data_IF_244837417766
#
_entry.id   IF_244837417766
#
_cell.length_a   1.000
_cell.length_b   1.000
_cell.length_c   1.000
_cell.angle_alpha   90.00
_cell.angle_beta   90.00
_cell.angle_gamma   90.00
#
_symmetry.space_group_name_H-M   'P 1'
#
loop_
_entity.id
_entity.type
_entity.pdbx_description
1 polymer ?
#
# COMPACT_ATOMS: atom_id res chain seq x y z
N UNK A 1 22.80 -29.59 84.36
CA UNK A 1 22.77 -30.20 83.13
C UNK A 1 21.79 -29.30 82.78
N UNK A 2 21.80 -27.57 81.94
CA UNK A 2 20.90 -27.66 81.38
C UNK A 2 20.82 -27.55 79.86
N UNK A 3 19.55 -28.65 79.11
CA UNK A 3 19.62 -28.40 77.50
C UNK A 3 18.94 -27.43 77.14
N UNK A 4 19.40 -26.69 76.26
CA UNK A 4 19.14 -25.22 75.03
C UNK A 4 18.54 -26.26 73.97
N UNK A 5 17.01 -25.48 74.42
CA UNK A 5 16.22 -25.65 72.87
C UNK A 5 16.62 -24.82 72.09
N UNK A 6 17.05 -25.14 70.99
CA UNK A 6 17.42 -23.84 69.90
C UNK A 6 15.92 -24.29 68.82
N UNK A 7 14.78 -23.29 68.83
CA UNK A 7 14.27 -23.05 67.92
C UNK A 7 14.19 -22.48 66.56
N UNK A 8 14.23 -23.43 65.39
CA UNK A 8 14.61 -22.40 64.32
C UNK A 8 13.03 -22.09 63.53
N UNK A 9 13.03 -20.74 63.62
CA UNK A 9 11.92 -20.14 62.70
C UNK A 9 12.68 -20.51 61.45
N UNK A 10 11.93 -21.38 60.54
CA UNK A 10 11.80 -21.32 59.14
C UNK A 10 10.92 -20.33 58.50
N UNK A 11 11.38 -18.99 58.05
CA UNK A 11 10.79 -18.16 57.53
C UNK A 11 10.65 -18.52 55.63
N UNK A 12 9.30 -18.95 55.43
CA UNK A 12 8.82 -19.06 54.25
C UNK A 12 8.45 -18.16 53.38
N UNK A 13 9.67 -17.31 52.72
CA UNK A 13 9.38 -16.70 51.90
C UNK A 13 8.70 -16.68 50.51
N UNK A 14 7.20 -16.72 50.59
CA UNK A 14 6.50 -16.51 49.44
C UNK A 14 7.01 -15.71 48.29
N UNK A 15 7.60 -15.92 47.49
CA UNK A 15 8.18 -15.66 46.21
C UNK A 15 6.51 -15.29 45.51
N UNK A 16 5.88 -14.09 45.98
CA UNK A 16 3.87 -13.73 44.75
C UNK A 16 5.34 -13.50 43.68
N UNK A 17 5.42 -13.79 42.73
CA UNK A 17 5.61 -13.50 41.21
C UNK A 17 3.88 -12.35 40.74
N UNK A 18 4.71 -11.38 41.15
CA UNK A 18 3.61 -10.27 39.91
C UNK A 18 4.09 -10.56 38.71
N UNK A 19 3.28 -11.07 38.25
CA UNK A 19 3.23 -11.29 36.57
C UNK A 19 2.87 -9.66 36.29
N UNK A 20 4.21 -8.97 35.91
CA UNK A 20 3.41 -7.87 35.54
C UNK A 20 2.99 -7.61 34.51
N UNK A 21 1.58 -7.44 34.38
CA UNK A 21 0.59 -7.25 33.12
C UNK A 21 1.12 -5.89 32.52
N UNK A 22 2.01 -6.28 31.52
CA UNK A 22 2.84 -5.35 30.47
C UNK A 22 1.03 -4.58 29.75
N UNK A 23 1.23 -3.19 30.56
CA UNK A 23 0.06 -1.89 30.33
C UNK A 23 -0.07 -2.57 28.43
N UNK A 24 -0.80 -3.26 28.06
CA UNK A 24 -0.45 -3.04 26.37
C UNK A 24 -0.62 -1.71 26.13
N UNK A 25 0.31 -1.42 25.50
CA UNK A 25 0.13 0.55 25.08
C UNK A 25 -0.78 0.51 23.97
N UNK A 26 -1.53 1.82 24.00
CA UNK A 26 -2.58 2.10 22.61
C UNK A 26 -1.34 2.87 21.51
N UNK A 27 -1.16 1.75 20.59
CA UNK A 27 -0.83 2.76 19.12
C UNK A 27 -1.26 3.77 18.97
N UNK A 28 -0.89 5.36 18.67
CA UNK A 28 -1.03 6.32 18.32
C UNK A 28 -0.81 6.73 17.10
N UNK A 29 -2.00 6.94 16.46
CA UNK A 29 -2.19 6.84 15.14
C UNK A 29 -2.36 8.50 14.34
N UNK A 30 -1.81 9.40 13.65
CA UNK A 30 -1.67 10.46 13.03
C UNK A 30 -2.31 10.68 11.82
N UNK A 31 -3.68 10.97 11.52
CA UNK A 31 -3.78 11.36 10.22
C UNK A 31 -3.52 12.49 9.95
N UNK A 32 -2.67 12.81 8.62
CA UNK A 32 -2.05 14.09 8.22
C UNK A 32 -2.79 14.70 7.10
N UNK A 33 -3.31 15.96 6.70
CA UNK A 33 -3.77 15.56 5.53
C UNK A 33 -5.03 17.39 5.49
N UNK A 34 -5.84 17.41 4.24
CA UNK A 34 -6.10 18.23 4.17
C UNK A 34 -7.69 17.89 4.64
N UNK A 35 -8.78 18.71 3.47
CA UNK A 35 -9.96 18.41 3.52
C UNK A 35 -10.64 17.28 3.61
N UNK A 36 -9.97 16.25 3.31
CA UNK A 36 -10.46 14.91 2.66
C UNK A 36 -10.13 14.40 4.17
N UNK A 37 -8.83 14.72 4.85
CA UNK A 37 -8.65 13.72 6.08
C UNK A 37 -9.28 14.47 7.06
N UNK A 38 -10.05 15.86 7.02
CA UNK A 38 -10.46 16.38 7.67
C UNK A 38 -12.21 16.39 7.84
N UNK A 39 -12.84 15.97 7.22
CA UNK A 39 -14.05 15.54 6.58
C UNK A 39 -14.85 16.21 6.37
N UNK A 40 -14.12 17.27 5.39
CA UNK A 40 -15.07 18.78 5.21
C UNK A 40 -16.42 18.07 4.42
N UNK A 41 -17.39 19.04 4.62
CA UNK A 41 -19.05 18.79 4.36
C UNK A 41 -19.76 17.34 4.53
N UNK A 42 -18.69 16.61 5.31
CA UNK A 42 -19.27 14.80 6.48
C UNK A 42 -20.57 15.55 6.81
N UNK A 43 -21.74 15.05 6.81
CA UNK A 43 -22.59 14.95 8.12
C UNK A 43 -22.22 14.34 9.77
N UNK A 44 -21.92 14.66 11.01
CA UNK A 44 -21.40 13.94 11.85
C UNK A 44 -20.32 14.14 11.71
N UNK A 45 -19.19 14.77 11.02
CA UNK A 45 -17.97 14.26 10.48
C UNK A 45 -16.96 13.67 11.94
N UNK A 46 -17.40 13.77 13.17
CA UNK A 46 -16.65 13.34 14.53
C UNK A 46 -16.87 11.78 14.10
N UNK A 47 -17.79 11.12 13.71
CA UNK A 47 -18.04 9.77 13.18
C UNK A 47 -18.10 9.24 11.99
N UNK A 48 -18.15 10.19 11.11
CA UNK A 48 -18.11 9.74 9.94
C UNK A 48 -17.21 10.20 8.79
N UNK A 49 -16.02 11.04 9.53
CA UNK A 49 -14.67 11.14 8.62
C UNK A 49 -13.73 9.92 8.67
N UNK A 50 -12.66 9.64 7.56
CA UNK A 50 -12.54 8.64 7.92
C UNK A 50 -11.35 8.68 9.08
N UNK A 51 -11.16 9.45 9.14
CA UNK A 51 -9.90 8.99 11.10
C UNK A 51 -10.99 8.54 12.00
N UNK A 52 -12.38 9.08 12.27
CA UNK A 52 -13.06 8.38 13.44
C UNK A 52 -13.50 7.29 12.91
N UNK A 53 -13.63 6.88 11.26
CA UNK A 53 -14.22 5.59 11.31
C UNK A 53 -12.91 4.81 10.99
N UNK A 54 -11.75 4.74 10.97
CA UNK A 54 -10.71 4.38 11.05
C UNK A 54 -10.51 4.03 13.15
N UNK A 55 -10.78 5.19 13.76
CA UNK A 55 -10.82 4.52 15.26
C UNK A 55 -11.67 3.25 15.68
N UNK A 56 -12.61 3.46 15.06
CA UNK A 56 -14.07 2.96 15.41
C UNK A 56 -13.57 1.49 14.39
N UNK A 57 -12.97 1.13 13.52
CA UNK A 57 -12.51 -0.22 13.08
C UNK A 57 -11.56 -0.55 13.69
N UNK A 58 -10.46 0.28 14.01
CA UNK A 58 -9.24 -0.33 15.11
C UNK A 58 -9.80 -0.96 16.18
N UNK A 59 -11.17 0.15 17.05
CA UNK A 59 -11.32 -0.43 18.40
C UNK A 59 -10.03 0.34 19.35
N UNK A 60 -9.73 -0.15 21.01
CA UNK A 60 -9.01 0.28 21.98
C UNK A 60 -7.56 0.32 21.94
N UNK A 61 -7.17 -0.43 21.10
CA UNK A 61 -5.89 -0.85 21.12
C UNK A 61 -5.19 0.71 20.34
N UNK A 62 -5.86 0.98 19.49
CA UNK A 62 -5.31 2.27 18.68
C UNK A 62 -5.85 4.07 19.39
N UNK A 63 -5.29 4.51 19.41
CA UNK A 63 -5.71 6.02 19.58
C UNK A 63 -5.29 6.58 18.19
N UNK A 64 -6.39 6.76 17.03
CA UNK A 64 -6.28 7.73 16.18
C UNK A 64 -6.92 9.44 16.40
N UNK A 65 -6.10 10.02 15.74
CA UNK A 65 -6.18 11.70 16.01
C UNK A 65 -6.09 12.10 14.66
N UNK A 66 -7.33 12.82 14.22
CA UNK A 66 -7.50 13.73 13.03
C UNK A 66 -6.82 15.30 12.99
N UNK A 67 -5.50 15.04 12.56
CA UNK A 67 -5.10 16.60 11.98
C UNK A 67 -4.93 17.23 10.48
N UNK A 68 -6.40 16.35 9.78
CA UNK A 68 -6.41 17.05 8.99
C UNK A 68 -7.58 18.87 8.94
N UNK A 69 -6.61 19.33 7.96
CA UNK A 69 -7.28 21.14 8.12
C UNK A 69 -7.56 21.45 6.12
N UNK A 70 -8.71 22.05 6.32
CA UNK A 70 -9.46 21.96 4.90
C UNK A 70 -9.41 23.34 4.47
N UNK A 71 -8.55 22.77 2.82
CA UNK A 71 -7.68 23.72 2.56
C UNK A 71 -6.29 23.82 1.95
N UNK A 72 -5.55 23.09 3.12
CA UNK A 72 -3.72 23.10 2.84
C UNK A 72 -3.54 22.47 2.12
N UNK A 73 -2.14 23.17 1.42
CA UNK A 73 -1.53 22.41 0.56
C UNK A 73 -0.31 21.70 1.23
N UNK A 74 0.50 20.79 0.51
CA UNK A 74 1.61 20.19 0.92
C UNK A 74 3.13 21.19 0.62
N UNK A 75 2.56 22.12 -0.40
CA UNK A 75 3.66 23.27 -1.26
C UNK A 75 3.90 24.37 -0.06
N UNK A 76 5.01 24.76 0.30
CA UNK A 76 5.60 25.41 1.64
C UNK A 76 5.07 27.33 0.76
N UNK A 77 5.13 26.98 -0.12
CA UNK A 77 4.88 28.90 -1.10
C UNK A 77 3.11 28.53 -1.62
N UNK A 78 2.53 27.82 -1.46
CA UNK A 78 0.95 27.24 -1.60
C UNK A 78 0.37 28.50 -1.10
N UNK A 79 -1.16 28.81 -1.15
CA UNK A 79 -1.83 29.35 -0.59
C UNK A 79 -2.43 29.05 0.84
N UNK A 80 -1.79 28.08 1.27
CA UNK A 80 -2.15 27.57 2.46
C UNK A 80 -1.52 26.27 2.75
N UNK A 81 -0.12 26.48 3.33
CA UNK A 81 0.96 25.70 3.65
C UNK A 81 0.60 24.77 5.24
N UNK A 82 0.35 23.54 4.60
CA UNK A 82 -0.05 22.69 6.00
C UNK A 82 1.12 22.77 7.01
N UNK A 83 2.31 22.69 6.67
CA UNK A 83 3.65 22.75 7.94
C UNK A 83 3.12 24.49 8.70
N UNK A 84 2.42 25.15 8.52
CA UNK A 84 2.56 26.43 8.77
C UNK A 84 1.17 26.29 9.90
N UNK A 85 0.76 25.25 9.79
CA UNK A 85 -0.82 25.69 10.92
C UNK A 85 -0.54 24.72 12.12
N UNK A 86 -1.72 24.93 12.93
CA UNK A 86 -1.29 24.64 14.53
C UNK A 86 -1.29 23.30 14.61
N UNK A 87 -2.58 22.28 13.41
CA UNK A 87 -2.44 21.03 13.70
C UNK A 87 -1.11 20.37 13.46
N UNK A 88 -0.08 20.95 12.33
CA UNK A 88 0.96 20.54 12.13
C UNK A 88 2.14 20.33 13.49
N UNK A 89 2.20 21.39 14.21
CA UNK A 89 2.34 21.50 16.20
C UNK A 89 2.07 20.84 16.71
N UNK A 90 0.75 20.22 16.83
CA UNK A 90 -0.26 19.30 17.19
C UNK A 90 0.47 18.01 17.43
N UNK A 91 -0.05 17.51 15.87
CA UNK A 91 0.58 15.82 15.58
C UNK A 91 2.20 15.92 15.88
N UNK A 92 2.79 16.79 16.02
CA UNK A 92 4.40 16.58 16.14
C UNK A 92 4.29 16.34 18.28
N UNK A 93 3.79 17.22 19.00
CA UNK A 93 3.74 17.39 20.52
C UNK A 93 2.67 16.04 20.36
N UNK A 94 1.86 15.40 19.61
CA UNK A 94 0.99 13.73 20.14
C UNK A 94 2.29 12.67 20.30
N UNK A 95 3.66 12.98 19.73
CA UNK A 95 4.11 11.61 19.26
C UNK A 95 3.88 10.17 18.62
N UNK A 96 3.36 10.29 17.32
CA UNK A 96 2.70 9.34 16.93
C UNK A 96 3.49 8.27 17.03
N UNK A 97 2.95 6.86 16.45
CA UNK A 97 3.54 5.33 16.51
C UNK A 97 3.66 5.59 14.89
N UNK A 98 2.53 5.84 14.51
CA UNK A 98 1.84 5.70 13.07
C UNK A 98 1.78 7.14 12.61
N UNK A 99 1.64 7.52 11.08
CA UNK A 99 1.40 8.66 10.57
C UNK A 99 1.09 7.94 8.87
N UNK A 100 0.38 8.55 8.72
CA UNK A 100 -0.98 8.63 7.44
C UNK A 100 -0.67 9.87 7.13
N UNK A 101 -0.34 10.09 5.80
CA UNK A 101 0.34 11.37 5.06
C UNK A 101 -0.40 11.43 3.72
N UNK A 102 -1.81 11.98 3.97
CA UNK A 102 -2.55 12.37 2.29
C UNK A 102 -2.60 13.89 2.36
N UNK A 103 -1.93 14.55 1.76
CA UNK A 103 -1.82 15.81 0.98
C UNK A 103 -1.68 15.84 -0.89
N UNK A 104 -1.67 17.21 -1.14
CA UNK A 104 -1.29 17.67 -2.66
C UNK A 104 -2.73 18.03 -3.50
N UNK A 105 -4.08 17.57 -3.11
CA UNK A 105 -5.24 17.78 -3.60
C UNK A 105 -4.91 19.48 -4.37
N UNK A 106 -5.16 20.20 -2.90
CA UNK A 106 -5.00 21.16 -3.08
C UNK A 106 -3.92 22.34 -4.23
N UNK A 107 -2.37 21.47 -4.02
CA UNK A 107 -1.40 21.66 -4.39
C UNK A 107 -1.71 21.95 -6.29
N UNK A 108 -3.13 21.25 -6.56
CA UNK A 108 -3.13 21.69 -8.06
C UNK A 108 -4.18 22.67 -8.36
N UNK A 109 -4.50 23.37 -7.43
CA UNK A 109 -4.92 24.79 -8.02
C UNK A 109 -3.88 25.87 -8.44
N UNK A 110 -4.49 26.11 -9.75
CA UNK A 110 -3.84 27.27 -10.56
C UNK A 110 -2.74 27.61 -9.87
N UNK A 111 -3.05 28.81 -8.69
CA UNK A 111 -2.30 29.82 -7.96
C UNK A 111 -1.37 28.83 -7.17
N UNK A 112 -1.57 27.54 -7.01
CA UNK A 112 -0.36 26.76 -6.09
C UNK A 112 0.32 25.98 -6.90
N UNK A 113 -0.19 25.63 -7.92
CA UNK A 113 0.60 24.63 -9.35
C UNK A 113 1.62 25.10 -10.00
N UNK A 114 1.86 26.57 -9.69
CA UNK A 114 3.13 27.34 -10.23
C UNK A 114 4.26 27.53 -9.57
N UNK A 115 4.20 26.22 -8.20
CA UNK A 115 5.52 25.82 -7.54
C UNK A 115 5.47 24.46 -7.73
N UNK A 116 5.25 23.57 -8.28
CA UNK A 116 4.96 22.38 -8.29
C UNK A 116 6.74 21.63 -8.25
N UNK A 117 7.18 22.49 -8.69
CA UNK A 117 8.91 21.66 -9.05
C UNK A 117 9.29 21.77 -7.17
N UNK A 118 8.89 22.53 -6.52
CA UNK A 118 8.92 22.15 -5.43
C UNK A 118 7.97 21.17 -4.15
N UNK A 119 7.35 20.26 -5.21
CA UNK A 119 6.19 19.38 -4.40
C UNK A 119 7.70 18.23 -3.70
N UNK A 120 8.40 17.64 -4.27
CA UNK A 120 8.85 16.67 -4.02
C UNK A 120 9.71 17.08 -2.88
N UNK A 121 10.67 18.19 -3.00
CA UNK A 121 11.54 18.95 -1.80
C UNK A 121 10.67 19.21 -0.60
N UNK A 122 9.56 19.98 -0.76
CA UNK A 122 8.86 19.88 -0.02
C UNK A 122 7.92 18.43 1.15
N UNK A 123 7.53 17.38 0.41
CA UNK A 123 7.03 16.17 0.59
C UNK A 123 8.52 15.69 0.99
N UNK A 124 9.45 16.16 1.24
CA UNK A 124 10.74 15.18 1.68
C UNK A 124 11.05 15.88 3.45
N UNK A 125 10.70 17.30 2.89
CA UNK A 125 11.10 18.09 4.24
C UNK A 125 9.83 17.59 5.57
N UNK A 126 8.64 17.44 5.19
CA UNK A 126 7.57 17.05 6.39
C UNK A 126 7.89 15.44 6.68
N UNK A 127 8.56 14.73 5.64
CA UNK A 127 8.52 13.24 6.09
C UNK A 127 9.90 13.31 7.26
N UNK A 128 10.87 14.08 6.84
CA UNK A 128 11.60 14.06 7.68
C UNK A 128 11.64 14.74 8.75
N UNK A 129 10.77 15.68 8.86
CA UNK A 129 10.08 15.88 10.04
C UNK A 129 9.40 15.28 11.27
N UNK A 130 8.70 14.08 10.46
CA UNK A 130 8.09 13.27 11.40
C UNK A 130 9.17 11.95 11.44
N UNK A 131 10.48 11.61 10.73
CA UNK A 131 11.58 11.08 10.92
C UNK A 131 12.15 11.17 12.17
N UNK A 132 12.41 12.71 12.32
CA UNK A 132 12.93 13.27 13.37
C UNK A 132 12.47 13.09 14.61
N UNK A 133 11.23 12.59 15.18
CA UNK A 133 10.86 13.02 15.96
C UNK A 133 11.25 11.53 17.17
N UNK A 134 11.24 11.83 18.47
CA UNK A 134 11.27 10.67 19.56
C UNK A 134 10.70 9.24 19.16
N UNK A 135 9.54 9.57 18.98
CA UNK A 135 9.03 8.44 18.31
C UNK A 135 8.71 7.23 17.03
N UNK A 136 9.66 7.59 16.94
CA UNK A 136 10.27 6.83 15.77
C UNK A 136 9.14 6.85 15.04
N UNK A 137 8.16 7.16 14.15
CA UNK A 137 6.65 7.01 13.68
C UNK A 137 7.23 5.71 12.31
N UNK A 138 6.58 4.65 12.38
CA UNK A 138 5.87 4.31 10.88
C UNK A 138 5.51 4.89 9.97
N UNK A 139 5.72 5.49 9.39
CA UNK A 139 4.95 6.33 7.75
C UNK A 139 4.88 5.65 6.79
N UNK A 140 3.43 6.23 6.68
CA UNK A 140 2.93 5.31 5.30
C UNK A 140 1.85 6.95 4.66
N UNK A 141 2.49 6.56 2.91
CA UNK A 141 1.82 7.51 2.33
C UNK A 141 0.49 7.25 1.54
N UNK A 142 -0.53 8.03 1.57
CA UNK A 142 -1.59 7.49 1.11
C UNK A 142 -1.79 8.56 -0.23
N UNK A 143 -1.62 8.05 -1.36
CA UNK A 143 -2.20 8.46 -3.06
C UNK A 143 -3.63 9.24 -2.45
N UNK A 144 -3.51 10.77 -3.30
CA UNK A 144 -5.30 11.44 -3.26
C UNK A 144 -6.26 10.54 -4.07
N UNK A 145 -7.50 10.77 -3.27
CA UNK A 145 -8.56 9.93 -3.89
C UNK A 145 -9.04 10.47 -5.28
N UNK A 146 -9.32 9.82 -6.01
CA UNK A 146 -9.57 10.29 -7.37
C UNK A 146 -11.07 11.40 -7.22
N UNK A 147 -11.25 12.52 -8.05
CA UNK A 147 -12.09 13.32 -8.53
C UNK A 147 -12.57 13.41 -9.51
N UNK A 148 -13.72 13.74 -9.71
CA UNK A 148 -14.74 13.71 -11.04
C UNK A 148 -14.66 15.15 -11.28
N UNK A 149 -14.19 16.01 -10.94
CA UNK A 149 -14.73 17.61 -11.59
C UNK A 149 -14.38 17.70 -13.15
N UNK A 150 -15.00 18.46 -13.38
CA UNK A 150 -15.03 19.28 -14.91
C UNK A 150 -14.15 20.01 -15.54
N UNK A 151 -14.00 21.21 -14.66
CA UNK A 151 -13.22 21.98 -14.64
C UNK A 151 -11.73 22.12 -13.99
N UNK A 152 -11.23 22.99 -14.12
CA UNK A 152 -9.53 23.12 -13.53
C UNK A 152 -9.64 24.40 -12.96
N UNK A 153 -10.48 25.65 -12.96
CA UNK A 153 -10.48 26.54 -12.25
C UNK A 153 -10.40 26.64 -10.83
N UNK A 154 -10.12 25.18 -10.33
CA UNK A 154 -9.84 24.91 -8.90
C UNK A 154 -8.88 23.70 -8.69
N UNK A 155 -9.07 22.60 -8.53
CA UNK A 155 -8.39 21.68 -7.96
C UNK A 155 -8.67 21.03 -9.42
N UNK A 156 -7.60 20.69 -9.80
CA UNK A 156 -7.52 19.76 -11.36
C UNK A 156 -7.37 18.01 -10.77
N UNK A 157 -8.64 17.50 -11.59
CA UNK A 157 -8.18 16.30 -11.43
C UNK A 157 -7.31 15.33 -12.32
N UNK A 158 -6.62 16.06 -13.53
CA UNK A 158 -5.77 15.88 -14.54
C UNK A 158 -4.61 16.13 -13.52
N UNK A 159 -3.90 16.93 -12.99
CA UNK A 159 -2.55 17.06 -11.89
C UNK A 159 -3.08 16.19 -11.40
N UNK A 160 -3.60 16.02 -10.29
CA UNK A 160 -3.90 15.15 -9.61
C UNK A 160 -3.43 13.62 -10.08
N UNK A 161 -3.85 12.99 -11.20
CA UNK A 161 -3.74 11.50 -11.42
C UNK A 161 -2.66 11.01 -12.47
N UNK A 162 -2.15 12.41 -13.22
CA UNK A 162 -0.71 12.70 -13.86
C UNK A 162 0.53 13.30 -13.44
N UNK A 163 0.03 13.87 -12.06
CA UNK A 163 1.45 14.36 -11.68
C UNK A 163 1.78 13.97 -10.05
N UNK A 164 0.31 15.00 -9.32
CA UNK A 164 0.89 14.49 -7.76
C UNK A 164 0.68 12.74 -7.67
N UNK A 165 0.07 12.22 -7.89
CA UNK A 165 -0.23 10.52 -7.65
C UNK A 165 1.64 9.77 -7.93
N UNK A 166 1.80 10.18 -9.48
CA UNK A 166 3.37 10.12 -9.25
C UNK A 166 4.37 10.06 -8.42
N UNK A 167 4.55 11.91 -8.10
CA UNK A 167 4.81 12.02 -7.32
C UNK A 167 5.12 11.82 -5.92
N UNK A 168 4.08 11.22 -5.81
CA UNK A 168 4.12 10.41 -4.15
C UNK A 168 4.37 9.12 -4.48
N UNK A 169 3.95 8.37 -5.44
CA UNK A 169 4.70 6.99 -5.57
C UNK A 169 6.07 7.04 -5.73
N UNK A 170 6.75 8.25 -6.23
CA UNK A 170 8.35 8.35 -6.56
C UNK A 170 9.28 8.41 -5.14
N UNK A 171 8.35 9.31 -4.65
CA UNK A 171 8.71 9.75 -2.95
C UNK A 171 8.78 8.62 -2.11
N UNK A 172 7.70 7.90 -2.45
CA UNK A 172 7.53 6.22 -1.13
C UNK A 172 8.77 5.82 -1.42
N UNK A 173 8.72 5.70 -2.86
CA UNK A 173 10.15 4.29 -3.39
C UNK A 173 11.51 4.75 -3.61
N UNK A 174 11.99 6.04 -3.44
CA UNK A 174 12.85 6.80 -3.08
C UNK A 174 13.05 6.85 -1.44
N UNK A 175 12.11 7.17 -0.82
CA UNK A 175 12.30 6.93 0.82
C UNK A 175 11.89 4.94 1.48
N UNK A 176 11.94 4.56 0.84
CA UNK A 176 11.41 3.24 0.81
C UNK A 176 10.47 3.24 2.19
N UNK A 177 9.42 3.90 1.86
CA UNK A 177 8.48 4.68 2.64
C UNK A 177 6.97 3.50 2.21
N UNK A 178 6.39 3.23 2.77
CA UNK A 178 4.78 2.47 2.66
C UNK A 178 3.77 3.22 2.35
N UNK A 179 3.12 2.63 1.06
CA UNK A 179 2.47 3.83 0.64
C UNK A 179 0.87 2.73 -0.01
N UNK A 180 -0.39 3.48 0.47
CA UNK A 180 -1.45 2.46 -0.11
C UNK A 180 -2.16 3.57 -1.17
N UNK A 181 -3.11 2.96 -1.71
CA UNK A 181 -3.09 3.13 -3.20
C UNK A 181 -5.28 3.46 -2.65
N UNK A 182 -4.99 4.93 -2.09
CA UNK A 182 -6.92 5.60 -2.26
C UNK A 182 -6.94 6.16 -3.69
N UNK A 183 -6.65 5.89 -4.41
CA UNK A 183 -6.61 6.56 -6.20
C UNK A 183 -7.67 6.07 -6.74
N UNK A 184 -8.10 4.40 -6.89
CA UNK A 184 -8.97 3.84 -7.67
C UNK A 184 -9.90 3.63 -6.26
N UNK A 185 -9.72 3.90 -5.15
CA UNK A 185 -10.96 3.22 -4.17
C UNK A 185 -12.49 3.27 -4.25
N UNK A 186 -12.65 4.53 -5.01
CA UNK A 186 -14.12 5.22 -5.08
C UNK A 186 -14.47 5.46 -6.32
N UNK A 187 -13.59 4.77 -6.93
CA UNK A 187 -13.51 5.15 -8.63
C UNK A 187 -14.91 4.50 -9.04
N UNK A 188 -15.52 3.52 -8.84
CA UNK A 188 -16.53 2.69 -9.22
C UNK A 188 -17.97 2.87 -9.28
N UNK A 189 -18.42 3.52 -8.39
CA UNK A 189 -19.04 4.21 -7.69
C UNK A 189 -18.90 5.25 -6.94
N UNK A 190 -18.68 6.26 -7.90
CA UNK A 190 -18.16 7.44 -6.85
C UNK A 190 -19.21 8.38 -6.74
N UNK A 191 -20.65 8.21 -7.85
CA UNK A 191 -22.02 8.98 -7.25
C UNK A 191 -22.28 8.49 -5.37
N UNK A 192 -22.12 7.73 -4.75
CA UNK A 192 -22.49 7.19 -3.67
C UNK A 192 -21.33 7.35 -2.77
N UNK A 193 -20.22 7.47 -3.69
CA UNK A 193 -19.04 7.53 -2.43
C UNK A 193 -18.30 8.75 -2.56
N UNK A 194 -18.73 9.88 -3.51
CA UNK A 194 -18.25 10.98 -2.82
C UNK A 194 -19.35 12.07 -2.87
N UNK A 195 -19.18 13.00 -2.44
CA UNK A 195 -20.22 14.16 -2.00
C UNK A 195 -20.64 15.23 -3.30
N UNK A 196 -21.63 15.63 -3.56
CA UNK A 196 -22.20 16.42 -4.38
C UNK A 196 -20.81 16.72 -5.58
N UNK A 197 -19.96 17.44 -4.51
CA UNK A 197 -18.88 18.18 -5.20
C UNK A 197 -18.29 17.32 -6.00
N UNK A 198 -18.12 15.89 -5.84
CA UNK A 198 -16.91 15.41 -6.96
C UNK A 198 -16.05 15.18 -6.46
N UNK A 199 -15.59 15.53 -5.17
CA UNK A 199 -14.22 15.93 -4.89
C UNK A 199 -13.81 15.06 -3.01
N UNK A 200 -14.99 15.59 -2.45
CA UNK A 200 -14.92 14.92 -1.05
C UNK A 200 -15.52 13.68 -1.01
N UNK A 201 -14.95 12.70 -0.14
CA UNK A 201 -15.87 11.51 0.37
C UNK A 201 -17.28 11.86 0.82
N UNK A 202 -17.93 10.89 0.76
CA UNK A 202 -19.64 11.12 1.39
C UNK A 202 -19.01 10.12 2.43
N UNK A 203 -19.83 10.21 3.94
CA UNK A 203 -19.59 9.04 4.87
C UNK A 203 -19.12 7.81 4.43
N UNK A 204 -20.04 7.09 2.98
CA UNK A 204 -19.64 5.64 2.64
C UNK A 204 -17.91 5.52 1.96
N UNK A 205 -17.74 6.70 1.44
CA UNK A 205 -16.37 6.90 0.59
C UNK A 205 -15.25 6.63 2.10
N UNK A 206 -16.21 8.03 2.80
CA UNK A 206 -14.90 7.45 4.19
C UNK A 206 -14.93 6.03 4.66
N UNK A 207 -15.51 5.64 4.86
CA UNK A 207 -15.91 3.68 5.14
C UNK A 207 -15.04 3.18 4.52
N UNK A 208 -14.70 3.24 3.64
CA UNK A 208 -14.02 2.37 2.22
C UNK A 208 -12.86 3.15 2.87
N UNK A 209 -12.04 4.10 2.73
CA UNK A 209 -10.91 4.65 3.20
C UNK A 209 -10.69 4.34 4.28
N UNK A 210 -11.05 4.30 5.61
CA UNK A 210 -10.84 3.50 6.92
C UNK A 210 -11.06 2.19 6.92
N UNK A 211 -11.12 1.60 6.44
CA UNK A 211 -11.39 -0.24 5.90
C UNK A 211 -10.45 -0.49 5.49
N UNK A 212 -9.75 0.66 4.16
CA UNK A 212 -7.97 -0.14 3.73
C UNK A 212 -7.23 -0.02 4.20
N UNK A 213 -7.29 1.53 5.36
CA UNK A 213 -6.52 1.65 5.78
C UNK A 213 -5.82 0.82 7.13
N UNK A 214 -7.39 0.44 7.60
CA UNK A 214 -7.73 -0.40 8.96
C UNK A 214 -6.63 -1.47 8.73
N UNK A 215 -7.79 -2.76 7.70
CA UNK A 215 -7.08 -3.65 7.24
C UNK A 215 -5.84 -3.88 6.91
N UNK A 216 -5.32 -2.90 6.76
CA UNK A 216 -3.41 -2.55 5.97
C UNK A 216 -2.64 -2.48 7.26
N UNK A 217 -2.94 -2.01 8.62
CA UNK A 217 -2.50 -1.55 9.52
C UNK A 217 -2.44 -2.97 10.73
N UNK A 218 -3.87 -3.64 10.14
CA UNK A 218 -3.99 -4.86 11.29
C UNK A 218 -3.39 -5.91 10.73
N UNK A 219 -3.37 -6.40 9.14
CA UNK A 219 -2.27 -7.13 8.13
C UNK A 219 -0.86 -6.64 8.83
N UNK A 220 -0.53 -5.66 8.73
CA UNK A 220 0.74 -5.36 8.83
C UNK A 220 1.47 -5.27 10.51
N UNK A 221 0.85 -5.41 11.13
CA UNK A 221 0.48 -5.26 12.82
C UNK A 221 1.95 -6.12 13.49
N UNK A 222 3.03 -5.99 14.17
CA UNK A 222 4.09 -6.85 14.69
C UNK A 222 4.62 -7.27 13.52
N UNK A 223 4.86 -6.99 11.76
CA UNK A 223 5.85 -7.25 10.83
C UNK A 223 7.18 -6.58 10.95
N UNK A 224 8.33 -7.16 11.23
CA UNK A 224 9.14 -6.73 11.30
C UNK A 224 9.83 -6.26 9.97
N UNK A 225 10.41 -5.04 9.47
CA UNK A 225 10.90 -4.67 8.37
C UNK A 225 11.41 -6.10 7.43
N UNK A 226 11.60 -5.80 5.79
CA UNK A 226 11.59 -6.81 5.48
C UNK A 226 13.14 -7.53 5.31
N UNK A 227 13.03 -8.57 5.53
CA UNK A 227 14.51 -10.08 4.57
C UNK A 227 15.08 -9.29 3.87
N UNK A 228 15.89 -8.43 3.55
CA UNK A 228 16.41 -8.37 2.55
C UNK A 228 16.25 -9.71 1.90
N UNK A 229 15.56 -9.79 0.84
CA UNK A 229 15.99 -10.91 -0.17
C UNK A 229 17.55 -10.65 -1.05
N UNK A 230 18.53 -11.93 0.04
CA UNK A 230 19.71 -11.88 -0.65
C UNK A 230 20.05 -11.66 -1.87
N UNK A 231 18.91 -12.56 -2.68
CA UNK A 231 19.60 -13.02 -4.40
C UNK A 231 19.13 -11.80 -5.16
N UNK A 232 18.02 -11.03 -4.56
CA UNK A 232 18.16 -9.89 -5.06
C UNK A 232 19.20 -8.35 -5.30
N UNK A 233 19.80 -8.42 -3.74
CA UNK A 233 20.86 -8.08 -3.57
C UNK A 233 22.28 -7.45 -5.07
N UNK A 234 21.99 -6.06 -5.57
CA UNK A 234 22.98 -5.73 -6.80
C UNK A 234 21.84 -5.62 -7.86
N UNK A 235 20.71 -6.31 -7.87
CA UNK A 235 19.73 -6.15 -9.20
C UNK A 235 19.26 -4.52 -9.24
N UNK A 236 19.18 -4.73 -10.92
CA UNK A 236 18.13 -3.44 -10.81
C UNK A 236 17.06 -2.72 -10.09
N UNK A 237 17.27 -2.04 -9.84
CA UNK A 237 15.69 -1.31 -8.81
C UNK A 237 14.82 -0.92 -9.62
N UNK A 238 13.70 -0.80 -9.86
CA UNK A 238 12.56 0.56 -10.53
C UNK A 238 11.24 0.36 -9.69
N UNK A 239 10.28 1.61 -9.50
CA UNK A 239 9.56 1.92 -8.81
C UNK A 239 8.54 1.07 -9.59
N UNK A 240 7.41 0.88 -8.73
CA UNK A 240 6.02 -0.11 -9.60
C UNK A 240 5.03 0.67 -8.77
N UNK A 241 4.65 1.91 -9.15
CA UNK A 241 3.66 2.53 -8.22
C UNK A 241 3.80 2.79 -6.88
N UNK A 242 5.23 3.28 -6.77
CA UNK A 242 5.58 3.30 -4.88
C UNK A 242 6.55 1.91 -4.48
N UNK A 243 5.97 1.10 -4.93
CA UNK A 243 6.72 -0.44 -4.29
C UNK A 243 8.01 -0.79 -5.18
N UNK A 244 9.15 -1.64 -4.38
CA UNK A 244 10.26 -2.04 -5.14
C UNK A 244 10.10 -2.63 -6.10
N UNK A 245 10.15 -2.72 -6.76
CA UNK A 245 10.65 -3.75 -8.29
C UNK A 245 12.51 -3.79 -8.73
N UNK A 246 12.26 -5.54 -8.95
CA UNK A 246 13.73 -5.51 -9.40
C UNK A 246 13.72 -6.23 -10.48
N UNK A 247 14.46 -6.14 -11.71
CA UNK A 247 15.04 -7.11 -12.93
C UNK A 247 15.71 -7.86 -12.78
N UNK A 248 15.79 -9.16 -13.33
CA UNK A 248 16.96 -10.26 -13.12
C UNK A 248 16.99 -10.90 -14.46
N UNK A 249 17.79 -11.55 -14.85
CA UNK A 249 17.75 -12.53 -16.00
C UNK A 249 17.54 -14.17 -15.43
N UNK A 250 16.63 -14.59 -16.02
CA UNK A 250 16.53 -15.84 -15.63
C UNK A 250 16.48 -17.16 -16.68
N UNK A 251 17.52 -17.82 -16.73
CA UNK A 251 18.05 -18.46 -17.53
C UNK A 251 18.11 -17.78 -19.49
N UNK A 252 18.60 -16.34 -19.79
CA UNK A 252 18.36 -15.86 -21.21
C UNK A 252 16.59 -15.27 -21.20
N UNK A 253 15.99 -15.29 -19.87
CA UNK A 253 14.36 -14.44 -20.10
C UNK A 253 14.62 -13.31 -19.14
N UNK A 254 14.31 -12.61 -19.62
CA UNK A 254 14.12 -10.73 -18.64
C UNK A 254 13.07 -10.78 -18.33
N UNK A 255 13.23 -10.91 -16.24
CA UNK A 255 12.45 -11.47 -15.64
C UNK A 255 12.05 -10.29 -14.47
N UNK A 256 11.11 -9.79 -13.99
CA UNK A 256 10.76 -8.49 -13.08
C UNK A 256 10.20 -9.19 -11.93
N UNK A 257 10.21 -8.59 -10.61
CA UNK A 257 9.71 -9.12 -9.17
C UNK A 257 9.32 -7.86 -8.75
N UNK A 258 8.29 -7.38 -8.21
CA UNK A 258 7.87 -6.73 -7.52
C UNK A 258 7.52 -7.36 -5.68
N UNK A 259 7.49 -6.45 -4.72
CA UNK A 259 8.08 -6.92 -3.64
C UNK A 259 6.86 -5.90 -2.68
N UNK A 260 6.07 -6.70 -1.90
CA UNK A 260 5.31 -5.77 -0.97
C UNK A 260 6.13 -5.07 -0.02
N UNK A 261 5.56 -4.38 0.95
CA UNK A 261 6.27 -3.80 1.83
C UNK A 261 6.30 -4.63 3.29
N UNK A 262 5.20 -5.30 3.04
CA UNK A 262 5.28 -6.51 4.40
C UNK A 262 4.66 -7.71 3.42
N UNK A 263 5.32 -8.58 3.84
CA UNK A 263 5.58 -9.53 3.22
C UNK A 263 4.19 -10.65 4.19
N UNK A 264 3.41 -10.99 3.04
CA UNK A 264 2.20 -12.35 3.92
C UNK A 264 2.85 -13.67 4.08
N UNK A 265 2.26 -14.23 5.00
CA UNK A 265 2.89 -15.53 5.91
C UNK A 265 3.24 -16.88 4.86
N UNK A 266 4.01 -17.30 4.09
CA UNK A 266 4.70 -17.91 2.90
C UNK A 266 4.99 -17.61 1.83
N UNK A 267 4.99 -16.24 1.54
CA UNK A 267 5.64 -15.35 0.38
C UNK A 267 4.42 -15.78 -0.92
N UNK A 268 3.13 -15.90 -0.85
CA UNK A 268 2.43 -15.89 -1.53
C UNK A 268 2.70 -14.73 -3.14
N UNK A 269 2.77 -15.35 -3.99
CA UNK A 269 2.81 -14.53 -5.49
C UNK A 269 2.14 -15.22 -6.33
N UNK A 270 2.06 -14.11 -7.51
CA UNK A 270 1.06 -14.20 -8.45
C UNK A 270 2.39 -13.73 -10.15
N UNK A 271 1.74 -14.84 -10.65
CA UNK A 271 2.49 -14.84 -12.50
C UNK A 271 1.72 -14.01 -12.91
N UNK A 272 2.37 -12.37 -13.60
CA UNK A 272 1.75 -11.92 -14.43
C UNK A 272 1.96 -12.03 -15.70
N UNK A 273 1.35 -12.47 -16.78
CA UNK A 273 1.18 -12.79 -18.30
C UNK A 273 1.08 -11.75 -18.97
N UNK A 274 2.29 -10.77 -19.71
CA UNK A 274 2.39 -9.72 -20.63
C UNK A 274 1.35 -8.53 -19.86
N UNK A 275 1.83 -7.63 -20.72
CA UNK A 275 0.98 -6.18 -20.11
C UNK A 275 1.47 -5.46 -18.76
N UNK A 276 2.68 -5.37 -18.36
CA UNK A 276 3.70 -5.13 -17.42
C UNK A 276 3.13 -3.83 -17.46
N UNK A 277 2.47 -3.63 -16.45
CA UNK A 277 1.91 -2.03 -15.86
C UNK A 277 0.94 -1.46 -16.38
N UNK A 278 0.11 -2.49 -17.04
CA UNK A 278 -0.68 -1.97 -17.59
C UNK A 278 -2.24 -2.51 -16.96
N UNK A 279 -2.89 -1.84 -16.23
CA UNK A 279 -4.58 -1.35 -15.59
C UNK A 279 -3.92 -2.27 -14.23
N UNK A 280 -2.81 -1.65 -13.31
CA UNK A 280 -1.55 -2.70 -12.41
C UNK A 280 -2.78 -2.53 -11.12
N UNK A 281 -4.27 -2.25 -10.91
CA UNK A 281 -5.21 -2.14 -9.77
C UNK A 281 -5.11 -3.47 -9.06
N UNK A 282 -5.33 -4.46 -9.89
CA UNK A 282 -5.67 -5.72 -8.98
C UNK A 282 -3.73 -6.53 -8.08
N UNK A 283 -2.68 -5.90 -8.87
CA UNK A 283 -1.09 -5.89 -8.82
C UNK A 283 -1.00 -4.99 -7.29
N UNK A 284 -1.31 -3.87 -7.18
CA UNK A 284 -1.20 -2.86 -6.08
C UNK A 284 -2.01 -3.76 -4.97
N UNK A 285 -3.52 -4.23 -5.33
CA UNK A 285 -4.25 -4.11 -4.26
C UNK A 285 -3.36 -5.65 -3.31
N UNK A 286 -3.14 -6.61 -4.55
CA UNK A 286 -2.08 -7.69 -3.96
C UNK A 286 -0.80 -7.43 -2.88
N UNK A 287 -0.11 -6.76 -4.03
CA UNK A 287 1.17 -5.85 -3.02
C UNK A 287 0.63 -5.53 -1.49
N UNK A 288 -0.25 -4.75 -1.63
CA UNK A 288 -0.88 -3.67 -0.55
C UNK A 288 -1.33 -5.24 0.96
N UNK A 289 -1.24 -6.62 0.25
CA UNK A 289 -1.76 -7.68 0.97
C UNK A 289 -0.68 -8.60 1.26
N UNK A 290 0.70 -8.04 0.95
CA UNK A 290 1.93 -8.82 1.04
C UNK A 290 2.07 -10.02 0.00
N UNK A 291 1.60 -10.28 -0.42
CA UNK A 291 1.76 -10.65 -2.53
C UNK A 291 3.02 -9.99 -3.38
N UNK A 292 3.89 -10.67 -3.95
CA UNK A 292 5.17 -10.74 -4.46
C UNK A 292 4.13 -10.62 -5.84
N UNK A 293 4.76 -9.46 -7.01
CA UNK A 293 4.26 -10.14 -8.31
C UNK A 293 5.41 -10.23 -9.39
N UNK A 294 5.33 -11.69 -9.83
CA UNK A 294 6.56 -11.46 -10.98
C UNK A 294 5.96 -11.82 -12.20
N UNK A 295 6.88 -11.52 -13.04
CA UNK A 295 6.63 -11.31 -14.19
C UNK A 295 7.91 -12.01 -15.08
N UNK A 296 8.00 -12.67 -16.51
CA UNK A 296 8.94 -13.40 -17.30
C UNK A 296 8.44 -12.84 -18.63
N UNK A 297 9.33 -12.16 -19.36
CA UNK A 297 9.03 -11.83 -21.11
C UNK A 297 8.91 -13.38 -21.79
N UNK A 298 7.67 -13.40 -22.49
CA UNK A 298 7.40 -14.71 -23.33
C UNK A 298 6.09 -13.91 -24.08
N UNK A 299 6.25 -12.40 -24.39
CA UNK A 299 5.03 -11.97 -25.02
C UNK A 299 4.86 -12.51 -26.22
N UNK A 300 5.75 -12.54 -27.28
CA UNK A 300 5.81 -13.04 -28.47
C UNK A 300 6.02 -14.55 -28.98
N UNK A 301 5.56 -15.14 -27.66
CA UNK A 301 5.69 -16.84 -27.58
C UNK A 301 4.68 -17.12 -27.72
N UNK A 302 2.96 -16.41 -27.81
CA UNK A 302 1.87 -17.00 -28.01
C UNK A 302 1.39 -18.43 -26.79
N UNK A 303 1.77 -18.40 -26.03
CA UNK A 303 2.18 -19.62 -25.36
C UNK A 303 2.45 -20.94 -26.05
N UNK A 304 3.36 -20.92 -26.91
CA UNK A 304 3.65 -22.00 -27.24
C UNK A 304 5.01 -22.83 -25.96
N UNK A 305 5.41 -23.67 -26.35
CA UNK A 305 5.98 -25.03 -24.85
C UNK A 305 7.44 -24.13 -24.74
N UNK A 306 8.50 -23.27 -25.47
CA UNK A 306 9.25 -22.18 -25.17
C UNK A 306 9.02 -21.59 -24.54
N UNK A 307 7.56 -21.04 -24.24
CA UNK A 307 7.05 -19.79 -23.19
C UNK A 307 6.73 -21.11 -21.75
N UNK A 308 6.00 -21.69 -22.03
CA UNK A 308 5.78 -22.59 -20.83
C UNK A 308 7.23 -23.51 -20.48
N UNK A 309 8.08 -23.70 -21.19
CA UNK A 309 9.53 -24.18 -20.24
C UNK A 309 10.76 -22.62 -19.71
N UNK A 310 9.81 -21.88 -20.06
CA UNK A 310 10.40 -20.29 -19.29
C UNK A 310 10.07 -19.71 -18.36
N UNK A 311 8.59 -20.12 -18.13
CA UNK A 311 7.74 -19.92 -17.24
C UNK A 311 8.16 -21.17 -15.77
N UNK A 312 8.21 -22.29 -16.04
CA UNK A 312 8.84 -23.48 -15.46
C UNK A 312 10.09 -22.70 -15.26
N UNK A 313 10.97 -22.35 -15.30
CA UNK A 313 12.41 -21.64 -14.86
C UNK A 313 11.86 -20.41 -13.88
N UNK A 314 11.34 -19.54 -14.64
CA UNK A 314 10.69 -18.67 -13.03
C UNK A 314 10.34 -19.55 -12.00
N UNK A 315 9.36 -20.39 -11.90
CA UNK A 315 8.73 -20.59 -10.93
C UNK A 315 9.49 -21.73 -10.02
N UNK A 316 10.68 -22.41 -10.91
CA UNK A 316 11.35 -23.33 -9.79
C UNK A 316 12.40 -22.22 -8.81
N UNK A 317 13.01 -21.00 -9.84
CA UNK A 317 13.69 -20.18 -9.04
C UNK A 317 12.78 -19.80 -8.14
N UNK A 318 11.80 -19.50 -8.14
CA UNK A 318 10.96 -18.29 -7.03
C UNK A 318 10.62 -19.54 -6.14
N UNK A 319 10.46 -20.67 -6.33
CA UNK A 319 9.90 -21.46 -5.47
C UNK A 319 11.60 -22.17 -3.79
N UNK A 320 12.79 -22.03 -5.42
CA UNK A 320 13.91 -22.51 -4.49
C UNK A 320 14.38 -21.13 -3.34
N UNK A 321 13.75 -19.72 -3.89
CA UNK A 321 13.84 -18.48 -2.96
C UNK A 321 12.87 -18.55 -1.85
N UNK A 322 12.07 -19.55 -1.47
CA UNK A 322 11.24 -20.11 -0.41
C UNK A 322 9.69 -19.24 -0.87
N UNK A 323 9.27 -19.26 -1.99
CA UNK A 323 7.83 -18.52 -2.41
C UNK A 323 7.01 -19.87 -2.29
N UNK A 324 5.67 -19.33 -2.20
CA UNK A 324 4.68 -20.52 -1.95
C UNK A 324 4.93 -21.49 -3.09
N UNK A 325 4.45 -22.72 -3.10
CA UNK A 325 4.81 -23.75 -3.89
C UNK A 325 2.73 -23.35 -4.93
N UNK A 326 2.16 -22.70 -4.95
CA UNK A 326 0.80 -22.67 -5.42
C UNK A 326 1.00 -21.53 -5.77
N UNK A 327 1.22 -20.57 -6.99
CA UNK A 327 0.83 -19.71 -7.50
C UNK A 327 -0.23 -18.72 -8.21
N UNK A 328 -0.46 -17.70 -7.84
CA UNK A 328 -2.02 -17.02 -8.41
C UNK A 328 -1.34 -16.89 -10.26
N UNK A 329 -2.23 -17.18 -10.82
CA UNK A 329 -1.83 -17.31 -12.56
C UNK A 329 -2.78 -15.54 -12.76
N UNK A 330 -2.06 -14.83 -13.60
CA UNK A 330 -2.36 -13.48 -14.32
C UNK A 330 -2.51 -13.46 -15.65
N UNK A 331 -3.94 -13.07 -16.06
CA UNK A 331 -4.01 -13.33 -17.89
C UNK A 331 -4.53 -12.51 -18.47
N UNK A 332 -4.47 -11.11 -18.92
CA UNK A 332 -5.49 -10.38 -19.31
C UNK A 332 -5.18 -10.53 -20.89
N UNK A 333 -6.19 -10.81 -21.93
CA UNK A 333 -6.32 -10.76 -23.45
C UNK A 333 -5.28 -11.76 -23.59
N UNK A 334 -4.36 -11.60 -24.87
CA UNK A 334 -3.57 -12.47 -25.30
C UNK A 334 -2.23 -13.47 -24.69
N UNK A 335 -2.15 -12.52 -23.01
CA UNK A 335 -1.38 -13.29 -21.72
C UNK A 335 -2.62 -14.32 -21.02
N UNK A 336 -3.85 -14.53 -21.52
CA UNK A 336 -4.53 -15.64 -21.43
C UNK A 336 -3.89 -17.30 -22.25
N UNK A 337 -3.09 -16.94 -23.36
CA UNK A 337 -3.05 -18.00 -23.80
C UNK A 337 -1.97 -18.91 -23.23
N UNK A 338 -0.70 -18.11 -22.44
CA UNK A 338 0.55 -18.36 -21.66
C UNK A 338 -0.36 -19.59 -20.34
N UNK A 339 -1.10 -18.67 -19.44
CA UNK A 339 -1.90 -18.83 -18.35
C UNK A 339 -2.75 -20.08 -18.49
N UNK A 340 -3.23 -20.41 -19.63
CA UNK A 340 -4.00 -21.42 -19.47
C UNK A 340 -3.30 -22.73 -20.15
N UNK A 341 -1.87 -22.77 -20.98
CA UNK A 341 -1.35 -23.42 -21.26
C UNK A 341 -0.32 -23.98 -20.71
N UNK A 342 0.41 -22.97 -19.67
CA UNK A 342 0.63 -23.55 -18.10
C UNK A 342 -0.23 -24.08 -17.04
N UNK A 343 -1.13 -23.78 -16.57
CA UNK A 343 -1.96 -24.16 -15.73
C UNK A 343 -2.18 -25.41 -16.22
N UNK A 344 -2.54 -26.10 -17.50
CA UNK A 344 -2.38 -27.33 -17.77
C UNK A 344 -1.58 -28.52 -17.42
N UNK A 345 -0.53 -27.83 -17.82
CA UNK A 345 1.10 -28.58 -17.53
C UNK A 345 1.56 -28.64 -16.16
N UNK A 346 0.40 -27.35 -15.24
CA UNK A 346 1.33 -27.69 -13.93
C UNK A 346 -0.19 -27.31 -12.93
N UNK A 347 -1.18 -28.40 -12.76
CA UNK A 347 -2.45 -27.87 -12.43
C UNK A 347 -2.28 -27.89 -10.70
N UNK A 348 -1.11 -28.87 -10.19
CA UNK A 348 -0.83 -28.66 -8.98
C UNK A 348 -0.01 -27.61 -8.16
N UNK A 349 0.17 -26.78 -9.09
CA UNK A 349 1.05 -25.52 -8.99
C UNK A 349 0.10 -24.33 -8.56
N UNK A 350 -0.64 -24.71 -9.10
CA UNK A 350 -1.97 -23.60 -9.54
C UNK A 350 -2.35 -23.05 -7.93
N UNK A 351 -2.73 -21.47 -7.95
CA UNK A 351 -3.65 -21.83 -6.70
C UNK A 351 -4.99 -21.68 -7.35
N UNK A 352 -4.97 -20.50 -7.86
CA UNK A 352 -6.17 -19.59 -8.71
C UNK A 352 -5.75 -19.20 -9.87
N UNK A 353 -5.98 -18.52 -10.55
CA UNK A 353 -6.31 -17.89 -12.10
C UNK A 353 -7.40 -16.87 -12.15
N UNK A 354 -6.56 -15.70 -12.28
CA UNK A 354 -7.42 -14.49 -12.34
C UNK A 354 -7.26 -14.18 -13.97
N UNK A 355 -8.45 -14.41 -15.08
CA UNK A 355 -8.16 -13.88 -16.19
C UNK A 355 -9.18 -12.59 -16.80
N UNK A 356 -8.82 -11.39 -17.08
CA UNK A 356 -9.24 -10.63 -17.87
C UNK A 356 -9.62 -10.79 -19.34
N UNK A 357 -10.79 -10.94 -20.16
CA UNK A 357 -10.98 -10.89 -21.43
C UNK A 357 -9.97 -12.11 -22.29
N UNK A 358 -9.44 -13.22 -21.74
CA UNK A 358 -8.33 -13.81 -22.06
C UNK A 358 -8.58 -14.56 -23.33
N UNK A 359 -7.71 -14.81 -24.59
CA UNK A 359 -7.33 -15.37 -25.65
C UNK A 359 -7.60 -16.77 -24.96
N UNK A 360 -8.13 -17.44 -25.22
CA UNK A 360 -7.84 -19.35 -24.82
C UNK A 360 -7.51 -20.14 -25.82
N UNK A 361 -7.51 -19.12 -27.49
CA UNK A 361 -7.37 -20.42 -28.01
C UNK A 361 -6.80 -19.15 -29.24
N UNK A 362 -5.90 -20.08 -29.87
CA UNK A 362 -4.73 -19.19 -30.92
C UNK A 362 -5.57 -19.19 -32.50
N UNK A 363 -6.73 -19.53 -32.86
CA UNK A 363 -7.72 -19.97 -33.69
C UNK A 363 -8.38 -18.55 -33.75
N UNK A 364 -8.75 -17.92 -32.94
CA UNK A 364 -9.78 -17.19 -32.28
C UNK A 364 -8.45 -15.89 -32.77
N UNK A 365 -7.26 -15.85 -32.12
CA UNK A 365 -6.58 -14.84 -32.36
C UNK A 365 -4.66 -15.01 -32.10
N UNK A 366 -4.16 -15.46 -33.00
CA UNK A 366 -4.36 -14.01 -33.91
C UNK A 366 -4.57 -14.25 -35.25
N UNK A 367 -5.10 -15.92 -35.12
CA UNK A 367 -5.40 -16.10 -36.61
C UNK A 367 -6.68 -15.63 -37.16
N UNK A 368 -7.55 -14.98 -36.72
CA UNK A 368 -8.78 -14.17 -37.05
C UNK A 368 -9.82 -15.42 -37.40
N UNK A 369 -9.77 -16.68 -36.72
CA UNK A 369 -11.19 -17.60 -37.20
C UNK A 369 -11.73 -18.01 -36.45
N UNK A 370 -12.40 -16.74 -34.94
CA UNK A 370 -13.36 -17.26 -34.09
C UNK A 370 -14.46 -16.37 -33.62
N UNK A 371 -14.48 -15.10 -34.58
CA UNK A 371 -16.09 -14.79 -33.98
C UNK A 371 -16.44 -14.85 -35.73
N UNK A 372 -17.53 -15.81 -35.52
CA UNK A 372 -18.75 -16.76 -36.02
C UNK A 372 -20.05 -16.30 -35.19
#
# INVERSE_FOLDING_TARGET
MKTNLICVLLLSFFLVKMDAFAQKTVIKVACIGNSITYGANIPNRNKNSYPAQLQAYLGSDYEVRNYGISGCTLLSKGDYPYVKTRAFADSHTFQPDIVLIKLGTNDTKPQNWQYKDDFIGDYQRLIDSYKSLPSHPRIILLTPVRCFLTDDSSISAERIAASVRPMIEEIAWKNKLEILNLFNLLGDQWESHLLPDRLHPSSIGAGKMARQIGSYLILTAGCTEQDKADWLQGKEEFNFHGFCGYQFDCDGAACKIVKPYKEAKGKPWVMRARFWGHQPQTDIALLEQGFHIAYCDVADMYGADKAVKRWNKLYAKMVKEGFHKKVVLEGMSRGGLIVYNWAAQNTDKVACIYADAPVMDIKSWPMGRGAS
#
